data_IF_816897438364
#
_entry.id   IF_816897438364
#
_cell.length_a   1.000
_cell.length_b   1.000
_cell.length_c   1.000
_cell.angle_alpha   90.00
_cell.angle_beta   90.00
_cell.angle_gamma   90.00
#
_symmetry.space_group_name_H-M   'P 1'
#
loop_
_entity.id
_entity.type
_entity.pdbx_description
1 polymer ?
#
# COMPACT_ATOMS: atom_id res chain seq x y z
N UNK A 1 13.56 63.65 -22.67
CA UNK A 1 12.47 63.02 -22.41
C UNK A 1 12.28 61.47 -22.44
N UNK A 2 12.88 60.79 -21.86
CA UNK A 2 12.97 58.95 -22.25
C UNK A 2 12.43 58.41 -21.41
N UNK A 3 11.30 57.64 -21.72
CA UNK A 3 10.37 56.97 -21.02
C UNK A 3 10.91 55.88 -19.91
N UNK A 4 10.94 55.35 -19.07
CA UNK A 4 11.92 53.85 -18.40
C UNK A 4 11.26 52.42 -19.31
N UNK A 5 11.55 52.01 -19.92
CA UNK A 5 11.26 50.64 -20.21
C UNK A 5 11.16 49.82 -19.40
N UNK A 6 10.14 49.47 -18.87
CA UNK A 6 10.17 48.57 -17.62
C UNK A 6 10.51 47.24 -18.34
N UNK A 7 11.70 46.31 -17.79
CA UNK A 7 12.27 45.60 -17.87
C UNK A 7 10.88 44.05 -18.28
N UNK A 8 10.85 44.03 -19.72
CA UNK A 8 10.06 42.88 -19.69
C UNK A 8 9.85 41.44 -18.91
N UNK A 9 9.07 41.29 -17.72
CA UNK A 9 8.99 40.30 -17.06
C UNK A 9 8.96 38.98 -18.28
N UNK A 10 9.55 38.56 -18.36
CA UNK A 10 10.02 36.85 -19.06
C UNK A 10 8.89 36.14 -18.06
N UNK A 11 7.80 35.98 -18.68
CA UNK A 11 6.77 35.23 -18.80
C UNK A 11 7.36 34.31 -19.22
N UNK A 12 8.39 33.54 -18.46
CA UNK A 12 8.66 32.00 -19.43
C UNK A 12 7.11 31.76 -19.06
N UNK A 13 6.34 31.64 -20.35
CA UNK A 13 5.66 30.71 -20.66
C UNK A 13 6.02 29.07 -20.59
N UNK A 14 5.43 29.03 -19.11
CA UNK A 14 5.39 26.98 -19.28
C UNK A 14 4.48 26.90 -20.60
N UNK A 15 4.67 26.50 -21.66
CA UNK A 15 4.67 25.88 -22.73
C UNK A 15 3.68 24.64 -21.77
N UNK A 16 2.70 24.54 -21.96
CA UNK A 16 1.46 23.48 -21.76
C UNK A 16 2.21 22.19 -22.15
N UNK A 17 3.08 21.58 -20.74
CA UNK A 17 4.40 20.48 -20.94
C UNK A 17 3.35 19.16 -20.79
N UNK A 18 3.76 18.27 -21.12
CA UNK A 18 3.12 17.07 -21.58
C UNK A 18 3.02 16.20 -19.62
N UNK A 19 1.45 15.23 -19.82
CA UNK A 19 1.01 15.31 -18.65
C UNK A 19 2.23 14.41 -17.43
N UNK A 20 2.03 14.95 -16.07
CA UNK A 20 3.36 14.72 -14.85
C UNK A 20 3.72 13.34 -15.08
N UNK A 21 5.12 13.16 -15.35
CA UNK A 21 6.10 12.21 -15.38
C UNK A 21 5.91 11.14 -13.98
N UNK A 22 5.63 10.13 -14.51
CA UNK A 22 5.34 8.73 -13.72
C UNK A 22 6.69 8.77 -12.91
N UNK A 23 7.25 8.75 -12.95
CA UNK A 23 8.50 8.82 -12.10
C UNK A 23 9.73 9.46 -12.87
N UNK A 24 10.42 11.08 -12.34
CA UNK A 24 11.24 11.41 -13.05
C UNK A 24 12.67 11.03 -13.44
N UNK A 25 13.14 11.14 -14.60
CA UNK A 25 14.39 10.18 -14.98
C UNK A 25 14.09 8.53 -15.21
N UNK A 26 13.18 8.34 -15.15
CA UNK A 26 13.16 6.58 -15.18
C UNK A 26 13.68 5.93 -16.22
N UNK A 27 13.74 6.79 -17.52
CA UNK A 27 14.01 5.49 -18.83
C UNK A 27 15.38 6.42 -18.98
N UNK A 28 16.25 7.41 -18.66
CA UNK A 28 17.27 7.89 -18.70
C UNK A 28 18.42 6.78 -17.58
N UNK A 29 17.69 7.24 -16.35
CA UNK A 29 18.48 6.66 -15.41
C UNK A 29 18.24 5.56 -14.54
N UNK A 30 16.72 5.40 -14.20
CA UNK A 30 16.26 4.09 -13.11
C UNK A 30 16.53 2.89 -14.41
N UNK A 31 16.17 2.81 -15.47
CA UNK A 31 15.88 1.85 -16.24
C UNK A 31 17.33 1.39 -16.72
N UNK A 32 18.41 1.97 -16.94
CA UNK A 32 19.73 1.37 -17.19
C UNK A 32 20.03 0.94 -15.72
N UNK A 33 20.13 1.30 -14.85
CA UNK A 33 20.60 1.01 -13.85
C UNK A 33 19.88 -0.21 -13.26
N UNK A 34 18.39 -0.05 -13.87
CA UNK A 34 18.00 -1.82 -13.09
C UNK A 34 18.22 -3.31 -14.14
N UNK A 35 18.85 -2.50 -15.55
CA UNK A 35 18.83 -3.49 -16.45
C UNK A 35 20.34 -4.13 -15.85
N UNK A 36 21.22 -3.38 -15.77
CA UNK A 36 22.52 -3.47 -15.46
C UNK A 36 22.74 -4.80 -13.61
N UNK A 37 21.56 -3.88 -12.85
CA UNK A 37 21.20 -4.80 -11.81
C UNK A 37 21.15 -6.49 -12.11
N UNK A 38 20.00 -6.10 -12.74
CA UNK A 38 19.36 -7.36 -13.44
C UNK A 38 20.32 -8.55 -14.60
N UNK A 39 21.14 -7.97 -14.71
CA UNK A 39 22.06 -8.60 -15.91
C UNK A 39 23.27 -9.34 -14.60
N UNK A 40 23.47 -8.70 -14.13
CA UNK A 40 24.13 -8.94 -12.81
C UNK A 40 23.55 -10.21 -11.92
N UNK A 41 22.53 -10.08 -11.47
CA UNK A 41 21.63 -11.14 -10.71
C UNK A 41 21.48 -12.39 -11.60
N UNK A 42 21.33 -12.36 -12.59
CA UNK A 42 21.11 -13.23 -13.90
C UNK A 42 22.29 -14.28 -14.09
N UNK A 43 23.85 -13.11 -14.26
CA UNK A 43 24.83 -13.56 -14.45
C UNK A 43 25.59 -14.34 -12.94
N UNK A 44 25.33 -14.08 -12.12
CA UNK A 44 25.36 -14.65 -10.48
C UNK A 44 24.73 -15.43 -10.22
N UNK A 45 23.02 -15.61 -10.78
CA UNK A 45 22.34 -17.18 -10.67
C UNK A 45 23.02 -18.10 -11.26
N UNK A 46 23.30 -17.97 -13.16
CA UNK A 46 24.20 -18.69 -14.06
C UNK A 46 25.05 -19.24 -13.17
N UNK A 47 26.12 -18.50 -12.99
CA UNK A 47 27.33 -18.77 -12.59
C UNK A 47 27.70 -19.63 -10.94
N UNK A 48 26.54 -19.08 -10.26
CA UNK A 48 26.72 -19.59 -8.76
C UNK A 48 25.07 -20.98 -8.49
N UNK A 49 24.23 -20.75 -9.45
CA UNK A 49 22.96 -21.90 -8.98
C UNK A 49 22.52 -21.48 -7.97
N UNK A 50 22.63 -20.64 -7.47
CA UNK A 50 21.86 -20.65 -5.84
C UNK A 50 20.43 -19.83 -6.21
N UNK A 51 19.27 -20.32 -5.65
CA UNK A 51 18.15 -19.85 -5.67
C UNK A 51 17.46 -18.28 -5.19
N UNK A 52 18.53 -17.99 -4.55
CA UNK A 52 18.62 -16.69 -3.26
C UNK A 52 18.69 -15.02 -4.12
N UNK A 53 19.54 -15.33 -5.53
CA UNK A 53 19.94 -14.57 -6.33
C UNK A 53 18.71 -14.02 -6.82
N UNK A 54 17.02 -14.87 -7.23
CA UNK A 54 15.73 -13.95 -7.73
C UNK A 54 15.34 -13.27 -6.74
N UNK A 55 14.69 -13.57 -4.98
CA UNK A 55 14.34 -12.82 -4.19
C UNK A 55 15.44 -11.58 -3.86
N UNK A 56 16.46 -11.67 -3.75
CA UNK A 56 17.74 -10.50 -4.24
C UNK A 56 17.11 -9.63 -5.05
N UNK A 57 17.04 -9.76 -6.20
CA UNK A 57 16.77 -9.03 -6.95
C UNK A 57 15.43 -8.36 -7.43
N UNK A 58 14.96 -9.36 -7.02
CA UNK A 58 13.12 -8.73 -6.94
C UNK A 58 13.10 -7.55 -5.17
N UNK A 59 13.79 -7.66 -4.37
CA UNK A 59 13.77 -6.33 -3.27
C UNK A 59 14.85 -5.52 -3.94
N UNK A 60 16.16 -5.78 -4.57
CA UNK A 60 17.03 -4.74 -4.99
C UNK A 60 16.33 -3.76 -5.78
N UNK A 61 15.48 -4.10 -7.00
CA UNK A 61 14.77 -3.40 -7.69
C UNK A 61 13.67 -2.96 -7.29
N UNK A 62 12.88 -2.86 -6.41
CA UNK A 62 11.89 -2.33 -5.62
C UNK A 62 12.53 -1.12 -4.36
N UNK A 63 13.86 -1.66 -3.58
CA UNK A 63 14.53 -0.68 -3.09
C UNK A 63 15.54 0.90 -3.51
N UNK A 64 15.50 -0.04 -5.05
CA UNK A 64 16.37 1.11 -6.12
C UNK A 64 15.30 2.04 -6.47
N UNK A 65 14.24 1.69 -6.86
CA UNK A 65 13.11 2.10 -7.40
C UNK A 65 12.78 3.77 -6.21
N UNK A 66 12.31 2.72 -5.11
CA UNK A 66 11.74 3.52 -3.96
C UNK A 66 13.14 4.98 -3.22
N UNK A 67 14.30 4.76 -3.25
CA UNK A 67 15.35 5.30 -3.09
C UNK A 67 15.66 6.00 -4.07
N UNK A 68 15.84 6.31 -5.38
CA UNK A 68 15.76 6.78 -6.12
C UNK A 68 16.26 8.00 -5.23
N UNK A 69 17.71 8.45 -6.06
CA UNK A 69 17.54 9.96 -5.44
C UNK A 69 17.55 11.33 -6.56
N UNK A 70 15.83 11.30 -7.12
CA UNK A 70 15.22 12.21 -7.92
C UNK A 70 15.16 13.79 -7.72
N UNK A 71 15.52 14.04 -6.02
CA UNK A 71 15.60 15.43 -5.45
C UNK A 71 16.41 16.15 -6.07
N UNK A 72 17.87 15.66 -7.06
CA UNK A 72 18.62 16.66 -7.60
C UNK A 72 17.80 17.48 -9.18
N UNK A 73 17.01 16.76 -9.89
CA UNK A 73 16.51 17.15 -10.63
C UNK A 73 15.71 18.17 -10.64
N UNK A 74 14.39 18.43 -9.19
CA UNK A 74 13.93 18.95 -8.50
C UNK A 74 13.95 19.91 -7.76
N UNK A 75 15.18 19.96 -7.32
CA UNK A 75 15.70 21.22 -6.54
C UNK A 75 15.04 20.97 -5.26
N UNK A 76 15.33 19.51 -4.70
CA UNK A 76 14.71 19.01 -3.32
C UNK A 76 16.08 18.29 -2.68
N UNK A 77 16.13 18.95 -1.19
CA UNK A 77 17.41 17.85 -0.64
C UNK A 77 16.76 16.47 -0.34
N UNK A 78 17.30 15.78 -0.55
CA UNK A 78 16.88 14.15 -0.46
C UNK A 78 16.04 13.68 0.85
N UNK A 79 16.07 14.36 2.14
CA UNK A 79 15.46 13.59 3.03
C UNK A 79 13.58 14.94 2.83
N UNK A 80 13.94 15.62 1.95
CA UNK A 80 12.53 16.14 2.25
C UNK A 80 11.75 15.86 1.41
N UNK A 81 11.80 14.51 0.53
CA UNK A 81 10.73 13.75 0.10
C UNK A 81 11.27 12.38 0.06
N UNK A 82 12.24 12.14 0.67
CA UNK A 82 12.49 10.83 1.65
C UNK A 82 12.66 11.14 2.87
N UNK A 83 11.69 11.16 3.93
CA UNK A 83 12.25 11.42 4.93
C UNK A 83 13.15 10.03 5.89
N UNK A 84 13.54 10.13 7.11
CA UNK A 84 14.28 9.09 7.64
C UNK A 84 13.35 7.73 7.77
N UNK A 85 12.30 7.78 8.11
CA UNK A 85 10.96 6.88 8.66
C UNK A 85 10.79 5.74 7.14
N UNK A 86 11.00 6.83 5.81
CA UNK A 86 10.63 5.65 4.80
C UNK A 86 11.69 4.96 4.52
N UNK A 87 12.55 5.76 4.43
CA UNK A 87 14.43 4.93 3.82
C UNK A 87 14.30 3.83 5.16
N UNK A 88 14.12 3.82 6.14
CA UNK A 88 14.21 2.85 7.16
C UNK A 88 12.84 2.12 6.89
N UNK A 89 11.75 2.36 6.55
CA UNK A 89 11.14 1.01 5.98
C UNK A 89 11.36 0.60 4.75
N UNK A 90 11.55 1.46 3.61
CA UNK A 90 12.02 0.64 2.47
C UNK A 90 13.45 -0.41 3.20
N UNK A 91 14.13 -0.16 3.61
CA UNK A 91 15.94 -0.93 3.60
C UNK A 91 15.00 -2.21 4.49
N UNK A 92 14.36 -2.39 5.48
CA UNK A 92 13.80 -3.02 6.55
C UNK A 92 13.82 -4.59 5.39
N UNK A 93 12.76 -4.34 4.75
CA UNK A 93 12.40 -5.38 3.58
C UNK A 93 13.18 -6.40 3.51
N UNK A 94 14.68 -5.95 3.62
CA UNK A 94 16.05 -7.05 3.39
C UNK A 94 15.69 -8.12 4.80
N UNK A 95 15.08 -8.07 5.66
CA UNK A 95 15.03 -8.87 6.42
C UNK A 95 14.34 -9.88 6.24
N UNK A 96 13.37 -9.93 5.21
CA UNK A 96 12.89 -11.20 4.71
C UNK A 96 14.21 -12.17 3.91
N UNK A 97 14.93 -11.34 3.36
CA UNK A 97 16.19 -11.91 2.59
C UNK A 97 17.32 -12.42 4.13
N UNK A 98 17.66 -11.87 5.03
CA UNK A 98 18.17 -11.95 6.02
C UNK A 98 17.64 -13.43 6.53
N UNK A 99 16.30 -13.57 7.37
CA UNK A 99 15.83 -14.27 8.03
C UNK A 99 15.43 -15.80 7.06
N UNK A 100 15.99 -15.87 5.32
CA UNK A 100 15.97 -16.57 4.90
C UNK A 100 17.18 -17.64 5.19
N UNK A 101 18.05 -16.57 4.80
CA UNK A 101 19.69 -17.52 5.00
C UNK A 101 19.84 -17.48 6.31
N UNK A 102 19.21 -17.04 7.30
CA UNK A 102 18.91 -17.75 8.45
C UNK A 102 18.61 -19.46 8.86
N UNK A 103 17.31 -19.58 8.38
CA UNK A 103 16.21 -20.39 7.86
C UNK A 103 17.42 -21.54 7.36
N UNK A 104 18.29 -21.12 6.50
CA UNK A 104 18.83 -22.08 5.60
C UNK A 104 20.26 -22.65 6.23
N UNK A 105 20.86 -21.82 7.25
CA UNK A 105 22.09 -22.16 7.91
C UNK A 105 22.13 -22.96 9.23
N UNK A 106 22.87 -23.57 9.00
CA UNK A 106 23.78 -23.96 10.72
C UNK A 106 23.54 -23.80 12.26
N UNK A 107 22.48 -22.89 12.15
CA UNK A 107 22.45 -22.04 13.15
C UNK A 107 21.74 -22.48 14.24
N UNK A 108 22.01 -22.63 15.23
CA UNK A 108 20.65 -22.91 16.65
C UNK A 108 19.71 -22.96 16.58
N UNK A 109 18.49 -23.27 16.63
CA UNK A 109 17.20 -23.42 16.90
C UNK A 109 16.70 -22.27 17.55
N UNK A 110 17.25 -21.80 18.69
CA UNK A 110 16.62 -20.76 19.60
C UNK A 110 17.24 -19.78 18.54
N UNK A 111 18.07 -19.43 17.83
CA UNK A 111 19.05 -18.62 16.87
C UNK A 111 17.71 -18.21 16.10
N UNK A 112 17.61 -19.50 14.87
CA UNK A 112 16.32 -19.14 13.90
C UNK A 112 15.10 -18.16 14.52
N UNK A 113 14.99 -19.18 15.52
CA UNK A 113 13.23 -18.79 16.48
C UNK A 113 13.22 -17.20 16.67
N UNK A 114 14.32 -17.02 17.34
CA UNK A 114 14.87 -15.33 17.47
C UNK A 114 14.81 -14.52 16.04
N UNK A 115 15.35 -15.02 15.15
CA UNK A 115 15.19 -14.33 13.84
C UNK A 115 14.14 -14.10 13.19
N UNK A 116 13.44 -15.50 13.37
CA UNK A 116 12.26 -15.75 12.77
C UNK A 116 11.08 -14.51 13.13
N UNK A 117 10.92 -14.59 14.68
CA UNK A 117 10.07 -13.98 15.58
C UNK A 117 10.54 -12.31 15.41
N UNK A 118 11.68 -11.66 15.23
CA UNK A 118 12.11 -10.75 14.41
C UNK A 118 11.83 -10.19 13.62
N UNK A 119 10.92 -11.40 12.42
CA UNK A 119 10.78 -10.90 11.23
C UNK A 119 9.14 -10.71 11.29
N UNK A 120 8.16 -10.73 12.43
CA UNK A 120 7.23 -10.34 12.54
C UNK A 120 7.28 -9.39 12.95
N UNK A 121 7.94 -8.72 13.98
CA UNK A 121 8.26 -7.33 14.42
C UNK A 121 8.43 -6.63 13.07
N UNK A 122 9.34 -7.10 12.72
CA UNK A 122 9.97 -5.93 11.31
C UNK A 122 8.79 -5.71 10.16
N UNK A 123 8.59 -6.35 9.79
CA UNK A 123 7.71 -6.47 9.10
C UNK A 123 6.02 -5.56 9.43
N UNK A 124 5.90 -6.04 10.80
CA UNK A 124 4.87 -4.57 11.46
C UNK A 124 5.23 -3.76 11.65
N UNK A 125 6.35 -2.83 12.64
CA UNK A 125 6.79 -2.18 13.27
C UNK A 125 7.34 -1.42 12.32
N UNK A 126 8.42 -1.32 11.04
CA UNK A 126 8.52 -1.00 10.10
C UNK A 126 7.23 -0.74 9.13
N UNK A 127 6.39 -1.69 8.92
CA UNK A 127 5.22 -0.84 8.10
C UNK A 127 4.64 0.31 8.35
N UNK A 128 4.71 0.11 9.94
CA UNK A 128 3.70 1.72 10.71
C UNK A 128 4.51 2.54 10.35
N UNK A 129 5.84 2.35 10.90
CA UNK A 129 6.77 3.66 10.75
C UNK A 129 6.33 4.84 9.41
N UNK A 130 6.63 3.83 8.02
CA UNK A 130 6.73 4.87 7.15
C UNK A 130 5.32 5.15 6.73
N UNK A 131 4.33 4.89 7.25
CA UNK A 131 2.91 4.83 7.04
C UNK A 131 2.15 6.36 7.64
N UNK A 132 3.42 6.91 8.68
CA UNK A 132 3.09 8.18 9.39
C UNK A 132 3.23 9.62 8.86
N UNK A 133 2.82 10.44 9.28
CA UNK A 133 2.78 11.88 8.61
C UNK A 133 4.39 11.93 8.52
N UNK A 134 5.07 11.95 9.59
CA UNK A 134 6.23 12.41 9.31
C UNK A 134 7.31 12.01 8.35
N UNK A 135 7.05 10.39 8.13
CA UNK A 135 7.13 9.62 7.11
C UNK A 135 6.96 10.11 5.64
N UNK A 136 6.02 10.83 5.21
CA UNK A 136 5.27 11.27 4.18
C UNK A 136 6.76 12.75 3.60
N UNK A 137 6.89 12.75 2.92
CA UNK A 137 7.81 13.31 2.06
C UNK A 137 6.96 15.03 2.11
N UNK A 138 7.83 16.22 1.09
CA UNK A 138 6.90 17.25 0.63
C UNK A 138 6.47 16.73 -0.79
N UNK A 139 5.26 17.60 -1.21
CA UNK A 139 4.99 17.64 -2.34
C UNK A 139 6.02 17.17 -3.66
N UNK A 140 6.28 16.53 -4.22
CA UNK A 140 6.93 16.22 -5.71
C UNK A 140 6.26 16.63 -7.01
N UNK A 141 6.90 17.32 -8.01
CA UNK A 141 6.44 17.03 -9.22
C UNK A 141 6.88 15.88 -10.22
N UNK A 142 5.78 14.33 -9.66
CA UNK A 142 5.69 13.33 -10.23
C UNK A 142 4.29 12.25 -9.89
N UNK A 143 3.89 11.64 -10.84
CA UNK A 143 2.34 11.00 -10.49
C UNK A 143 2.83 9.88 -9.63
N UNK A 144 3.60 9.32 -9.98
CA UNK A 144 4.07 7.94 -8.78
C UNK A 144 4.99 8.71 -7.38
N UNK A 145 4.39 8.50 -6.61
CA UNK A 145 4.68 8.92 -4.93
C UNK A 145 5.49 7.78 -4.09
N UNK A 146 5.96 6.49 -4.44
CA UNK A 146 6.51 6.15 -3.22
C UNK A 146 6.58 5.81 -1.59
N UNK A 147 6.42 7.44 -1.27
CA UNK A 147 5.96 7.30 -0.05
C UNK A 147 4.59 7.55 0.12
N UNK A 148 3.99 8.20 -0.64
CA UNK A 148 2.08 7.93 -0.57
C UNK A 148 1.78 6.35 -0.40
N UNK A 149 2.25 5.66 -1.16
CA UNK A 149 2.01 4.35 -1.68
C UNK A 149 2.60 3.08 -0.82
N UNK A 150 3.42 3.21 -0.52
CA UNK A 150 4.40 1.83 0.07
C UNK A 150 3.77 2.36 1.09
N UNK A 151 3.42 2.91 2.66
CA UNK A 151 3.00 3.41 4.10
C UNK A 151 1.83 2.23 3.93
N UNK A 152 0.45 2.76 3.35
CA UNK A 152 -0.76 1.84 3.40
C UNK A 152 -0.34 0.70 2.91
N UNK A 153 -0.09 0.35 1.55
CA UNK A 153 0.07 -0.98 1.25
C UNK A 153 1.19 -1.71 1.60
N UNK A 154 2.28 -1.43 2.46
CA UNK A 154 2.81 -2.15 3.59
C UNK A 154 2.18 -2.73 4.40
N UNK A 155 1.53 -1.79 5.27
CA UNK A 155 0.54 -1.77 6.37
C UNK A 155 -0.10 -3.00 5.82
N UNK A 156 -1.15 -2.74 4.75
CA UNK A 156 -1.81 -4.16 4.32
C UNK A 156 -1.34 -4.94 4.59
N UNK A 157 0.08 -5.01 3.55
CA UNK A 157 0.57 -6.29 3.21
C UNK A 157 1.23 -7.42 4.47
N UNK A 158 1.77 -6.20 5.35
CA UNK A 158 2.28 -7.29 6.81
C UNK A 158 1.58 -7.25 7.67
N UNK A 159 0.13 -6.73 8.13
CA UNK A 159 -0.97 -7.49 8.72
C UNK A 159 -1.44 -8.52 8.04
N UNK A 160 -1.68 -8.79 7.01
CA UNK A 160 -1.77 -10.09 6.29
C UNK A 160 -0.60 -10.84 6.53
N UNK A 161 0.41 -11.23 6.42
CA UNK A 161 1.38 -11.83 6.27
C UNK A 161 1.09 -12.16 8.43
N UNK A 162 1.16 -11.18 9.24
CA UNK A 162 0.98 -11.78 10.62
C UNK A 162 -0.34 -12.80 10.66
N UNK A 163 -1.30 -11.97 10.73
CA UNK A 163 -2.65 -12.81 10.40
C UNK A 163 -2.52 -14.40 9.99
N UNK A 164 -2.09 -13.97 8.62
CA UNK A 164 -1.73 -15.60 8.42
C UNK A 164 -1.06 -16.65 8.63
N UNK A 165 0.23 -16.21 8.87
CA UNK A 165 1.30 -16.79 10.32
C UNK A 165 0.25 -17.34 11.82
N UNK A 166 -0.18 -16.09 11.93
CA UNK A 166 -1.19 -16.59 13.21
C UNK A 166 -1.74 -17.38 12.73
N UNK A 167 -2.67 -17.56 12.11
CA UNK A 167 -3.42 -18.59 11.52
C UNK A 167 -2.92 -19.96 11.33
N UNK A 168 -1.55 -19.91 10.76
CA UNK A 168 -1.17 -21.00 10.35
C UNK A 168 -0.58 -21.82 11.80
N UNK A 169 -0.64 -21.05 12.80
CA UNK A 169 0.18 -22.13 14.19
C UNK A 169 -1.44 -22.23 14.46
N UNK A 170 -2.33 -21.30 14.79
CA UNK A 170 -3.77 -21.76 15.44
C UNK A 170 -3.84 -23.19 15.03
N UNK A 171 -3.86 -22.55 13.60
CA UNK A 171 -4.58 -24.44 12.70
C UNK A 171 -3.42 -25.48 12.50
N UNK A 172 -2.30 -25.08 12.44
CA UNK A 172 -1.04 -25.69 11.74
C UNK A 172 -1.50 -27.02 12.20
N UNK A 173 -0.36 -27.92 12.03
CA UNK A 173 -0.20 -29.52 12.15
C UNK A 173 1.16 -28.52 13.50
N UNK A 174 0.83 -29.95 14.86
CA UNK A 174 2.11 -29.66 16.14
C UNK A 174 3.40 -30.02 15.48
N UNK A 175 4.43 -29.17 16.32
CA UNK A 175 5.83 -29.61 16.00
C UNK A 175 5.90 -31.07 16.16
N UNK A 176 6.47 -31.32 15.40
CA UNK A 176 7.35 -32.97 15.46
C UNK A 176 9.06 -32.62 15.82
N UNK A 177 9.21 -33.32 16.94
CA UNK A 177 10.91 -32.84 17.46
C UNK A 177 11.25 -31.53 18.21
N UNK A 178 10.84 -30.46 17.79
CA UNK A 178 10.78 -29.40 17.59
C UNK A 178 9.80 -28.99 19.21
N UNK A 179 10.42 -27.93 20.21
CA UNK A 179 9.73 -26.79 20.93
C UNK A 179 8.22 -26.11 20.11
N UNK A 180 8.17 -25.28 18.44
CA UNK A 180 7.75 -25.17 17.86
C UNK A 180 8.14 -25.11 16.31
N UNK A 181 7.03 -25.40 15.80
CA UNK A 181 7.47 -24.72 14.01
C UNK A 181 7.49 -23.81 13.80
N UNK A 182 9.08 -23.70 13.27
CA UNK A 182 9.30 -22.58 12.29
C UNK A 182 9.54 -22.83 11.01
N UNK A 183 9.56 -22.17 10.02
CA UNK A 183 10.13 -22.44 8.65
C UNK A 183 11.03 -22.69 7.89
N UNK A 184 10.57 -24.09 7.33
CA UNK A 184 11.92 -24.49 6.75
C UNK A 184 12.68 -23.74 5.90
N UNK A 185 11.89 -22.63 4.96
CA UNK A 185 12.44 -21.88 3.92
C UNK A 185 12.90 -22.30 2.18
N UNK A 186 12.13 -21.65 1.63
CA UNK A 186 12.02 -21.60 -0.21
C UNK A 186 12.00 -20.80 -0.58
N UNK A 187 13.53 -20.39 -1.36
CA UNK A 187 13.60 -18.99 -1.99
C UNK A 187 12.44 -18.98 -3.08
N UNK A 188 11.94 -20.24 -3.68
CA UNK A 188 11.03 -19.78 -5.12
C UNK A 188 9.81 -19.46 -4.28
N UNK A 189 9.57 -19.73 -3.42
CA UNK A 189 8.30 -19.72 -2.65
C UNK A 189 8.03 -17.85 -2.59
N UNK A 190 9.53 -17.26 -1.87
CA UNK A 190 9.51 -16.45 -1.36
C UNK A 190 9.62 -14.95 -2.54
N UNK A 191 9.84 -15.93 -3.68
CA UNK A 191 10.47 -14.83 -4.93
C UNK A 191 8.52 -14.93 -5.57
N UNK A 192 7.96 -16.39 -5.74
CA UNK A 192 6.38 -16.12 -5.56
C UNK A 192 5.86 -14.65 -4.61
N UNK A 193 6.27 -15.31 -3.47
CA UNK A 193 5.19 -13.98 -2.45
C UNK A 193 5.28 -12.08 -3.10
N UNK A 194 6.85 -12.52 -3.29
CA UNK A 194 7.05 -10.94 -3.39
C UNK A 194 6.61 -10.40 -5.21
N UNK A 195 6.78 -11.49 -5.85
CA UNK A 195 6.11 -11.01 -7.67
C UNK A 195 4.75 -11.35 -7.79
N UNK A 196 4.20 -12.48 -7.05
CA UNK A 196 2.65 -12.40 -7.15
C UNK A 196 2.16 -11.59 -6.24
N UNK A 197 2.33 -11.48 -4.75
CA UNK A 197 1.72 -10.72 -3.50
C UNK A 197 2.18 -9.50 -3.79
N UNK A 198 3.46 -9.00 -3.25
CA UNK A 198 4.01 -8.03 -2.71
C UNK A 198 3.42 -6.51 -3.54
N UNK A 199 4.43 -7.00 -5.08
CA UNK A 199 4.55 -6.44 -6.05
C UNK A 199 3.09 -5.44 -6.77
N UNK A 200 1.90 -6.57 -7.12
CA UNK A 200 0.55 -6.37 -6.55
C UNK A 200 -0.01 -5.65 -5.71
N UNK A 201 0.20 -6.15 -4.77
CA UNK A 201 -0.37 -5.15 -2.89
C UNK A 201 -0.48 -4.02 -3.02
N UNK A 202 1.09 -3.68 -3.24
CA UNK A 202 2.11 -2.63 -2.45
C UNK A 202 1.68 -1.24 -3.86
N UNK A 203 3.02 -1.66 -4.83
CA UNK A 203 2.82 -0.60 -6.04
C UNK A 203 2.01 -0.49 -6.94
N UNK A 204 1.58 -1.66 -7.77
CA UNK A 204 0.64 -1.60 -8.71
C UNK A 204 -0.44 -1.63 -8.20
N UNK A 205 -1.43 -1.77 -6.86
CA UNK A 205 -2.53 -1.32 -6.58
C UNK A 205 -2.89 0.38 -5.95
N UNK A 206 -1.84 0.25 -5.83
CA UNK A 206 -1.65 1.96 -5.26
C UNK A 206 -1.68 3.01 -6.23
N UNK A 207 -0.57 2.54 -7.48
CA UNK A 207 -0.96 2.95 -8.97
C UNK A 207 -2.29 3.14 -9.15
N UNK A 208 -2.60 2.35 -9.93
CA UNK A 208 -4.09 2.03 -9.89
C UNK A 208 -5.00 2.80 -9.55
N UNK A 209 -5.15 2.60 -8.17
CA UNK A 209 -5.95 3.49 -7.05
C UNK A 209 -5.51 5.08 -7.50
N UNK A 210 -4.67 5.52 -7.63
CA UNK A 210 -4.41 6.65 -7.91
C UNK A 210 -5.14 7.10 -9.45
N UNK A 211 -4.61 6.36 -10.50
CA UNK A 211 -5.46 6.52 -11.50
C UNK A 211 -7.01 6.43 -11.69
N UNK A 212 -6.94 5.63 -10.84
CA UNK A 212 -8.78 5.86 -10.64
C UNK A 212 -9.28 6.89 -10.06
N UNK A 213 -8.79 7.24 -9.06
CA UNK A 213 -9.47 8.43 -8.12
C UNK A 213 -9.11 9.57 -9.18
N UNK A 214 -8.34 9.80 -9.64
CA UNK A 214 -8.03 11.66 -10.80
C UNK A 214 -9.00 11.17 -11.87
N UNK A 215 -8.64 9.67 -12.31
CA UNK A 215 -10.25 9.65 -13.40
C UNK A 215 -11.33 9.96 -13.12
N UNK A 216 -12.04 9.39 -11.84
CA UNK A 216 -13.52 9.74 -11.36
C UNK A 216 -13.30 11.29 -11.31
N UNK A 217 -12.57 11.85 -10.53
CA UNK A 217 -12.25 13.35 -10.13
C UNK A 217 -12.49 14.43 -11.95
N UNK A 218 -12.00 13.86 -12.73
CA UNK A 218 -11.65 14.29 -14.21
C UNK A 218 -12.66 14.28 -15.01
N UNK A 219 -13.28 12.85 -14.93
CA UNK A 219 -14.04 12.58 -16.34
C UNK A 219 -15.04 11.70 -15.85
N UNK A 220 -15.70 11.51 -14.72
CA UNK A 220 -16.30 10.58 -13.94
C UNK A 220 -16.56 9.33 -14.44
N UNK A 221 -15.74 8.81 -14.60
CA UNK A 221 -15.41 7.11 -15.36
C UNK A 221 -15.07 6.72 -14.23
N UNK A 222 -14.96 5.32 -14.72
CA UNK A 222 -14.58 4.26 -13.20
C UNK A 222 -15.37 4.25 -11.82
N UNK A 223 -16.55 5.01 -11.98
CA UNK A 223 -17.81 4.53 -11.04
C UNK A 223 -18.31 3.46 -10.74
N UNK A 224 -18.34 2.62 -12.12
CA UNK A 224 -19.09 1.54 -12.16
C UNK A 224 -18.85 -0.50 -11.26
N UNK A 225 -19.56 -0.86 -11.29
CA UNK A 225 -19.31 -2.14 -10.47
C UNK A 225 -17.91 -2.74 -11.29
N UNK A 226 -17.72 -2.83 -12.43
CA UNK A 226 -16.53 -3.73 -13.13
C UNK A 226 -15.28 -2.45 -12.71
N UNK A 227 -15.20 -1.77 -12.47
CA UNK A 227 -14.02 -1.04 -11.21
C UNK A 227 -13.96 -1.54 -10.20
N UNK A 228 -15.00 -1.40 -9.41
CA UNK A 228 -15.30 -2.18 -8.18
C UNK A 228 -14.37 -3.90 -7.63
N UNK A 229 -14.77 -4.11 -8.86
CA UNK A 229 -14.16 -6.12 -9.09
C UNK A 229 -13.03 -6.05 -9.51
N UNK A 230 -12.69 -5.23 -10.33
CA UNK A 230 -11.18 -5.25 -10.77
C UNK A 230 -10.73 -4.79 -9.28
N UNK A 231 -10.92 -4.15 -8.44
CA UNK A 231 -9.98 -3.22 -7.54
C UNK A 231 -9.79 -4.10 -6.37
N UNK A 232 -11.15 -4.89 -6.36
CA UNK A 232 -11.24 -5.57 -5.31
C UNK A 232 -10.88 -7.37 -5.31
N UNK A 233 -10.41 -8.02 -6.23
CA UNK A 233 -10.02 -8.82 -7.26
C UNK A 233 -8.82 -8.78 -7.49
N UNK A 234 -8.43 -7.86 -7.36
CA UNK A 234 -6.83 -7.71 -7.41
C UNK A 234 -6.47 -7.88 -6.24
N UNK A 235 -6.64 -7.41 -5.16
CA UNK A 235 -6.82 -7.33 -3.51
C UNK A 235 -6.49 -8.93 -3.50
N UNK A 236 -7.92 -9.62 -3.47
CA UNK A 236 -8.16 -11.06 -3.23
C UNK A 236 -7.39 -11.99 -3.84
N UNK A 237 -6.62 -11.64 -5.32
CA UNK A 237 -5.65 -12.32 -6.12
C UNK A 237 -4.32 -12.11 -5.17
N UNK A 238 -3.91 -11.07 -4.88
CA UNK A 238 -2.54 -10.84 -4.63
C UNK A 238 -2.62 -10.67 -2.52
N UNK A 239 -3.64 -11.13 -2.25
CA UNK A 239 -3.66 -11.78 -0.88
C UNK A 239 -3.65 -13.04 -0.85
N UNK A 240 -4.24 -13.98 -1.57
CA UNK A 240 -4.05 -15.29 -1.87
C UNK A 240 -2.49 -15.57 -2.20
N UNK A 241 -2.24 -14.68 -3.14
CA UNK A 241 -0.70 -15.21 -3.49
C UNK A 241 0.20 -15.09 -2.23
N UNK A 242 -0.05 -13.98 -1.52
CA UNK A 242 0.59 -13.47 -0.35
C UNK A 242 0.80 -14.94 0.70
N UNK A 243 -0.23 -15.55 1.01
CA UNK A 243 -0.37 -16.52 1.71
C UNK A 243 -0.06 -17.76 1.30
N UNK A 244 -0.15 -18.06 0.11
CA UNK A 244 0.39 -19.55 -0.66
C UNK A 244 1.83 -19.74 -0.98
N UNK A 245 2.16 -18.26 -1.11
CA UNK A 245 3.47 -17.76 -1.23
C UNK A 245 4.68 -18.30 0.04
N UNK A 246 3.60 -17.49 1.57
CA UNK A 246 4.25 -17.77 3.10
C UNK A 246 4.31 -19.27 3.23
N UNK A 247 3.16 -20.14 3.28
CA UNK A 247 2.70 -20.95 3.10
C UNK A 247 4.07 -21.75 2.76
N UNK A 248 3.91 -22.40 1.15
CA UNK A 248 5.25 -22.77 1.09
C UNK A 248 6.10 -22.84 1.12
N UNK A 249 7.09 -21.41 1.71
CA UNK A 249 8.08 -20.98 2.38
C UNK A 249 8.05 -21.77 3.32
N UNK A 250 7.34 -21.73 4.22
CA UNK A 250 7.40 -22.28 5.63
C UNK A 250 7.36 -23.86 5.52
N UNK A 251 6.78 -24.28 4.53
CA UNK A 251 7.13 -25.71 3.92
C UNK A 251 8.34 -26.31 3.55
N UNK A 252 9.28 -25.13 3.08
CA UNK A 252 10.29 -25.44 2.55
C UNK A 252 9.89 -25.98 1.15
N UNK A 253 8.78 -26.02 0.56
CA UNK A 253 8.24 -26.33 -1.09
C UNK A 253 8.43 -25.37 -2.16
N UNK A 254 8.43 -25.66 -3.01
CA UNK A 254 8.39 -24.66 -4.46
C UNK A 254 6.82 -24.92 -4.76
N UNK A 255 6.52 -23.21 -5.27
CA UNK A 255 4.65 -23.16 -5.48
C UNK A 255 4.49 -23.99 -6.28
N UNK A 256 3.62 -24.71 -6.40
CA UNK A 256 2.62 -25.67 -7.43
C UNK A 256 3.03 -26.88 -7.60
N UNK A 257 4.29 -27.22 -7.05
CA UNK A 257 4.84 -28.84 -6.86
C UNK A 257 3.94 -29.91 -5.98
N UNK A 258 3.03 -28.84 -5.13
CA UNK A 258 2.30 -30.28 -4.08
C UNK A 258 0.99 -29.90 -4.46
N UNK A 259 0.79 -31.22 -5.14
CA UNK A 259 -0.46 -31.37 -5.84
C UNK A 259 -2.15 -31.97 -4.46
N UNK A 260 -2.54 -31.14 -4.62
CA UNK A 260 -4.31 -30.78 -3.77
C UNK A 260 -4.98 -31.92 -4.58
N UNK A 261 -5.38 -33.14 -3.28
CA UNK A 261 -6.28 -33.62 -3.69
C UNK A 261 -7.77 -33.38 -3.49
N UNK A 262 -8.06 -33.06 -4.42
CA UNK A 262 -9.48 -33.01 -4.84
C UNK A 262 -10.44 -33.77 -4.15
N UNK A 263 -10.31 -35.19 -4.45
CA UNK A 263 -11.26 -36.17 -3.78
C UNK A 263 -11.54 -36.14 -2.05
N UNK A 264 -10.87 -35.10 -1.99
CA UNK A 264 -10.92 -35.55 -0.24
C UNK A 264 -11.81 -35.02 0.75
N UNK A 265 -12.58 -35.37 1.59
CA UNK A 265 -14.24 -35.03 2.06
C UNK A 265 -12.99 -33.38 2.86
N UNK A 266 -14.27 -32.75 2.74
CA UNK A 266 -14.88 -31.08 2.82
C UNK A 266 -13.92 -30.12 1.84
N UNK A 267 -12.91 -30.78 0.91
CA UNK A 267 -12.20 -29.56 -0.66
C UNK A 267 -13.49 -28.85 -0.89
N UNK A 268 -14.71 -29.47 -1.29
CA UNK A 268 -15.72 -28.40 -2.31
C UNK A 268 -16.13 -27.54 -0.62
N UNK A 269 -16.03 -27.93 0.30
CA UNK A 269 -16.29 -27.00 1.35
C UNK A 269 -15.09 -25.87 1.79
N UNK A 270 -14.15 -26.26 1.47
CA UNK A 270 -13.13 -25.44 1.74
C UNK A 270 -12.81 -24.42 0.47
N UNK A 271 -12.84 -24.70 -0.53
CA UNK A 271 -13.10 -23.99 -1.49
C UNK A 271 -14.20 -22.76 -1.93
N UNK A 272 -15.72 -23.49 -1.18
CA UNK A 272 -16.55 -22.96 -0.87
C UNK A 272 -16.43 -21.63 0.13
N UNK A 273 -15.36 -21.81 0.86
CA UNK A 273 -15.31 -20.56 1.83
C UNK A 273 -14.40 -19.78 1.30
N UNK A 274 -13.43 -20.08 0.57
CA UNK A 274 -12.82 -19.12 -0.35
C UNK A 274 -13.26 -18.26 -1.15
N UNK A 275 -14.37 -19.31 -1.97
CA UNK A 275 -15.19 -18.30 -3.08
C UNK A 275 -15.70 -17.11 -2.49
N UNK A 276 -17.02 -17.90 -1.50
CA UNK A 276 -18.01 -16.81 -0.81
C UNK A 276 -17.08 -15.75 0.02
N UNK A 277 -15.66 -15.88 0.42
CA UNK A 277 -14.96 -14.84 1.82
C UNK A 277 -14.30 -13.70 0.10
N UNK A 278 -14.15 -14.25 -1.02
CA UNK A 278 -13.85 -13.41 -2.10
C UNK A 278 -14.91 -12.70 -2.90
N UNK A 279 -15.95 -13.25 -3.10
CA UNK A 279 -17.33 -12.53 -3.22
C UNK A 279 -17.59 -11.84 -1.97
N UNK A 280 -17.52 -11.61 -0.90
CA UNK A 280 -18.00 -11.15 0.00
C UNK A 280 -16.99 -9.17 -0.03
N UNK A 281 -15.62 -9.66 0.25
CA UNK A 281 -14.36 -8.81 -0.13
C UNK A 281 -14.99 -7.78 -1.42
N UNK A 282 -15.93 -8.56 -2.95
CA UNK A 282 -15.58 -7.73 -3.82
C UNK A 282 -17.38 -6.89 -3.89
N UNK A 283 -18.23 -7.69 -3.37
CA UNK A 283 -19.28 -7.23 -3.24
C UNK A 283 -19.95 -6.19 -2.18
N UNK A 284 -19.57 -7.02 -1.60
CA UNK A 284 -20.21 -6.26 0.26
C UNK A 284 -19.14 -5.16 0.48
N UNK A 285 -17.81 -5.21 0.64
CA UNK A 285 -16.62 -4.31 1.05
C UNK A 285 -16.46 -3.70 -0.21
N UNK A 286 -16.62 -4.06 -0.83
CA UNK A 286 -16.47 -2.91 -2.44
C UNK A 286 -17.39 -2.04 -2.64
N UNK A 287 -18.85 -2.76 -2.38
CA UNK A 287 -20.49 -1.61 -2.98
C UNK A 287 -20.38 -1.22 -1.69
N UNK A 288 -19.72 -1.47 -0.52
CA UNK A 288 -19.69 -0.19 0.69
C UNK A 288 -19.20 0.66 0.30
N UNK A 289 -17.66 0.60 -0.13
CA UNK A 289 -16.89 1.58 -1.00
C UNK A 289 -17.34 2.51 -2.10
N UNK A 290 -17.97 2.08 -2.61
CA UNK A 290 -18.63 2.53 -3.89
C UNK A 290 -19.86 3.24 -3.48
N UNK A 291 -20.08 3.19 -2.03
CA UNK A 291 -21.44 4.20 -1.69
C UNK A 291 -20.88 5.47 -0.95
N UNK A 292 -19.58 4.95 -0.05
CA UNK A 292 -19.10 6.56 0.22
C UNK A 292 -18.57 7.86 -0.47
N UNK A 293 -18.98 7.34 -2.01
CA UNK A 293 -18.70 8.31 -2.64
C UNK A 293 -17.35 9.15 -3.35
N UNK A 294 -17.35 10.11 -4.18
CA UNK A 294 -16.27 10.70 -4.71
C UNK A 294 -16.45 12.60 -4.12
N UNK A 295 -15.48 12.87 -3.82
CA UNK A 295 -14.00 13.11 -3.99
C UNK A 295 -14.03 12.12 -2.76
N UNK A 296 -12.72 11.48 -3.05
CA UNK A 296 -12.04 10.89 -1.99
C UNK A 296 -11.87 11.46 -0.28
N UNK A 297 -11.98 12.80 -0.32
CA UNK A 297 -11.75 13.73 1.13
C UNK A 297 -13.02 13.24 1.69
N UNK A 298 -14.18 13.24 1.05
CA UNK A 298 -15.24 13.06 2.48
C UNK A 298 -15.01 11.44 3.09
N UNK A 299 -14.65 10.39 2.56
CA UNK A 299 -14.44 9.81 3.65
C UNK A 299 -14.11 10.19 5.17
N UNK A 300 -14.99 9.56 6.09
CA UNK A 300 -14.72 9.89 7.37
C UNK A 300 -13.95 9.22 7.86
N UNK A 301 -13.57 9.30 9.02
CA UNK A 301 -12.39 8.43 10.13
C UNK A 301 -13.63 7.02 10.40
N UNK A 302 -14.73 7.06 10.91
CA UNK A 302 -15.59 6.21 11.05
C UNK A 302 -16.16 4.97 9.67
N UNK A 303 -16.31 5.96 8.83
CA UNK A 303 -16.07 4.53 7.24
C UNK A 303 -14.76 4.15 6.84
N UNK A 304 -13.71 4.80 7.18
CA UNK A 304 -12.57 4.67 7.19
C UNK A 304 -12.81 2.78 8.22
N UNK A 305 -12.82 2.97 9.16
CA UNK A 305 -12.81 1.78 10.30
C UNK A 305 -13.74 0.60 9.63
N UNK A 306 -14.95 1.20 9.10
CA UNK A 306 -16.14 -0.02 8.87
C UNK A 306 -15.19 -0.73 7.39
N UNK A 307 -14.78 0.38 6.38
CA UNK A 307 -13.87 -0.48 5.11
C UNK A 307 -13.20 -1.73 6.32
N UNK A 308 -12.01 -1.42 6.90
CA UNK A 308 -10.89 -2.38 7.62
C UNK A 308 -11.48 -3.25 8.29
N UNK A 309 -12.75 -2.99 8.98
CA UNK A 309 -13.23 -4.30 9.67
C UNK A 309 -13.82 -4.68 8.84
N UNK A 310 -14.52 -4.45 7.85
CA UNK A 310 -15.23 -5.51 6.49
C UNK A 310 -14.57 -6.24 5.75
N UNK A 311 -12.75 -5.43 5.56
CA UNK A 311 -11.97 -6.01 5.09
C UNK A 311 -11.27 -7.32 5.49
N UNK A 312 -11.04 -7.03 7.37
CA UNK A 312 -10.86 -8.26 8.28
C UNK A 312 -11.82 -9.55 8.10
N UNK A 313 -12.70 -9.14 8.37
CA UNK A 313 -14.21 -9.79 8.48
C UNK A 313 -14.29 -10.93 7.28
N UNK A 314 -13.71 -10.33 5.67
CA UNK A 314 -13.51 -11.52 4.71
C UNK A 314 -12.59 -11.97 4.50
N UNK A 315 -11.37 -11.67 5.05
CA UNK A 315 -9.91 -11.79 5.09
C UNK A 315 -9.96 -12.99 5.72
N UNK A 316 -10.34 -13.02 7.36
CA UNK A 316 -10.07 -14.43 7.96
C UNK A 316 -11.06 -15.62 7.24
N UNK A 317 -12.10 -15.65 6.74
CA UNK A 317 -12.71 -16.83 6.57
C UNK A 317 -11.91 -17.17 5.05
N UNK A 318 -11.81 -16.26 4.18
CA UNK A 318 -10.73 -16.00 3.47
C UNK A 318 -9.27 -17.44 3.05
N UNK A 319 -8.46 -17.22 4.53
CA UNK A 319 -7.37 -17.48 4.86
C UNK A 319 -7.64 -18.87 5.38
N UNK A 320 -8.41 -19.34 6.37
CA UNK A 320 -9.04 -20.09 7.10
C UNK A 320 -9.17 -21.21 5.96
N UNK A 321 -10.33 -20.33 4.85
CA UNK A 321 -10.77 -21.46 3.29
C UNK A 321 -9.18 -22.12 2.39
N UNK A 322 -8.09 -20.85 1.98
CA UNK A 322 -7.27 -21.22 2.33
C UNK A 322 -6.18 -22.26 2.25
N UNK A 323 -6.08 -21.93 3.91
CA UNK A 323 -4.96 -22.85 4.61
C UNK A 323 -6.12 -23.96 5.19
N UNK A 324 -7.34 -23.94 5.16
CA UNK A 324 -7.68 -25.73 5.17
C UNK A 324 -7.72 -26.47 3.49
N UNK A 325 -7.31 -26.25 2.39
CA UNK A 325 -7.32 -26.37 1.01
C UNK A 325 -5.46 -26.83 0.97
N UNK A 326 -5.20 -25.81 1.39
CA UNK A 326 -3.46 -26.26 1.00
C UNK A 326 -3.19 -27.44 2.20
N UNK A 327 -3.48 -27.95 3.54
CA UNK A 327 -3.53 -28.72 3.85
C UNK A 327 -4.08 -30.08 3.48
N UNK A 328 -4.98 -30.34 2.42
CA UNK A 328 -5.33 -31.49 1.52
C UNK A 328 -4.39 -31.98 1.06
N UNK A 329 -3.08 -32.12 1.05
CA UNK A 329 -2.29 -32.76 0.24
C UNK A 329 -2.10 -34.13 1.05
N UNK A 330 -1.69 -35.11 0.32
CA UNK A 330 -1.10 -36.28 0.48
C UNK A 330 -0.32 -36.71 2.19
N UNK A 331 0.71 -35.86 2.52
CA UNK A 331 1.41 -35.46 3.74
C UNK A 331 0.32 -35.17 4.92
N UNK A 332 -0.32 -34.59 4.48
CA UNK A 332 -0.97 -33.94 5.95
C UNK A 332 -2.05 -34.85 6.10
N UNK A 333 -2.87 -35.48 5.28
CA UNK A 333 -3.75 -36.25 4.91
C UNK A 333 -3.59 -37.61 5.65
N UNK A 334 -2.36 -38.10 5.14
CA UNK A 334 -1.96 -39.51 6.16
C UNK A 334 -1.51 -39.38 7.67
N UNK A 335 -1.22 -37.89 7.97
CA UNK A 335 -0.57 -37.81 9.18
C UNK A 335 -2.35 -37.70 10.04
N UNK A 336 -3.43 -37.54 9.73
CA UNK A 336 -4.71 -37.21 9.97
C UNK A 336 -4.66 -35.90 10.92
N UNK A 337 -4.31 -34.91 9.83
CA UNK A 337 -4.01 -33.25 10.15
C UNK A 337 -4.45 -32.68 9.16
N UNK A 338 -5.04 -33.59 8.35
CA UNK A 338 -5.67 -32.87 6.93
C UNK A 338 -7.13 -32.46 6.91
N UNK A 339 -8.07 -31.70 6.25
CA UNK A 339 -9.47 -31.77 6.12
C UNK A 339 -9.55 -30.36 7.05
N UNK A 340 -11.21 -30.45 7.13
CA UNK A 340 -11.91 -28.67 7.75
C UNK A 340 -11.55 -28.64 9.43
N UNK A 341 -10.58 -27.74 9.48
CA UNK A 341 -9.97 -27.51 10.76
C UNK A 341 -10.45 -27.38 11.81
N UNK A 342 -11.20 -28.57 12.88
CA UNK A 342 -11.87 -28.07 14.56
C UNK A 342 -10.84 -27.49 15.29
N UNK A 343 -11.36 -26.89 16.09
CA UNK A 343 -10.64 -25.77 17.00
C UNK A 343 -9.51 -26.41 17.98
N UNK A 344 -9.65 -27.46 18.05
CA UNK A 344 -9.26 -28.68 18.84
C UNK A 344 -8.22 -29.45 19.23
N UNK A 345 -7.58 -29.13 17.89
CA UNK A 345 -6.19 -30.06 18.03
C UNK A 345 -4.88 -29.56 18.62
N UNK A 346 -4.91 -28.46 19.02
CA UNK A 346 -3.76 -27.74 19.37
C UNK A 346 -3.58 -26.32 20.35
N UNK A 347 -4.06 -26.90 21.75
CA UNK A 347 -4.51 -26.07 22.75
C UNK A 347 -3.01 -25.40 23.45
N UNK A 348 -1.76 -26.48 22.79
CA UNK A 348 -0.15 -26.25 23.05
C UNK A 348 0.23 -24.76 22.44
N UNK A 349 -0.13 -24.26 21.21
CA UNK A 349 0.44 -23.80 20.09
C UNK A 349 0.16 -22.35 20.09
N UNK A 350 -1.68 -22.30 20.30
CA UNK A 350 -2.29 -21.13 20.37
C UNK A 350 -1.67 -19.96 21.18
N UNK A 351 -0.41 -20.07 22.62
CA UNK A 351 -0.30 -19.04 23.24
C UNK A 351 0.76 -18.20 21.98
N UNK A 352 1.32 -18.65 20.93
CA UNK A 352 1.94 -18.30 20.04
C UNK A 352 1.26 -17.99 18.80
N UNK A 353 0.53 -18.61 18.16
CA UNK A 353 -0.10 -18.46 16.85
C UNK A 353 -1.14 -17.10 17.25
N UNK A 354 -2.12 -17.35 18.13
CA UNK A 354 -2.92 -16.29 18.75
C UNK A 354 -2.47 -14.78 19.22
N UNK A 355 -1.47 -14.17 19.77
CA UNK A 355 -0.87 -13.08 19.47
C UNK A 355 -0.38 -12.39 18.25
N UNK A 356 -0.04 -13.46 17.59
CA UNK A 356 0.19 -13.33 15.89
C UNK A 356 -0.59 -12.22 15.33
N UNK A 357 -1.80 -13.85 15.58
CA UNK A 357 -2.91 -12.93 14.82
C UNK A 357 -3.68 -11.95 15.40
N UNK A 358 -3.67 -12.01 16.57
CA UNK A 358 -4.29 -10.72 17.05
C UNK A 358 -3.59 -9.30 16.50
N UNK A 359 -2.37 -9.53 16.78
CA UNK A 359 -1.18 -7.99 16.21
C UNK A 359 -1.83 -8.25 14.71
N UNK A 360 -1.79 -8.86 13.97
CA UNK A 360 -2.14 -8.93 12.49
C UNK A 360 -3.69 -8.05 12.27
N UNK A 361 -4.25 -8.31 13.44
CA UNK A 361 -5.82 -7.71 13.13
C UNK A 361 -5.56 -5.91 13.90
N UNK A 362 -4.76 -5.98 14.68
CA UNK A 362 -4.27 -4.81 15.49
C UNK A 362 -3.71 -3.34 14.15
N UNK A 363 -2.89 -4.41 13.08
CA UNK A 363 -1.65 -3.79 12.31
C UNK A 363 -3.04 -3.37 11.19
N UNK A 364 -3.84 -4.22 10.92
CA UNK A 364 -5.03 -4.31 9.56
C UNK A 364 -6.51 -3.53 10.10
N UNK A 365 -5.84 -2.82 10.92
CA UNK A 365 -7.53 -2.21 11.72
C UNK A 365 -7.18 -1.08 12.04
N UNK A 366 -6.94 -0.37 13.48
CA UNK A 366 -6.35 0.57 13.72
C UNK A 366 -4.89 1.15 13.31
N UNK A 367 -4.27 0.51 12.73
CA UNK A 367 -3.06 1.24 12.54
C UNK A 367 -3.07 1.50 11.00
N UNK A 368 -3.99 0.64 10.27
CA UNK A 368 -4.39 0.94 8.70
C UNK A 368 -5.03 1.97 8.58
N UNK A 369 -6.14 2.32 9.21
CA UNK A 369 -7.05 3.32 9.48
C UNK A 369 -6.10 4.74 9.69
N UNK A 370 -4.96 5.03 10.59
CA UNK A 370 -3.87 5.69 11.02
C UNK A 370 -3.18 5.55 9.40
N UNK A 371 -2.70 5.20 9.10
CA UNK A 371 -2.28 5.23 7.94
C UNK A 371 -2.88 6.06 6.50
N UNK A 372 -4.35 5.28 6.23
CA UNK A 372 -5.56 5.82 5.59
C UNK A 372 -5.48 7.44 5.42
N UNK A 373 -5.97 8.02 6.83
CA UNK A 373 -5.83 9.10 7.36
C UNK A 373 -4.46 10.03 6.75
N UNK A 374 -3.54 9.63 7.19
CA UNK A 374 -2.15 10.32 7.00
C UNK A 374 -1.96 10.30 5.74
N UNK A 375 -2.20 9.62 4.60
CA UNK A 375 -2.10 9.45 3.12
C UNK A 375 -3.12 9.92 2.66
N UNK A 376 -4.57 10.32 2.78
CA UNK A 376 -5.48 11.23 2.30
C UNK A 376 -5.05 12.42 2.43
N UNK A 377 -4.51 13.02 3.76
CA UNK A 377 -3.79 14.28 3.85
C UNK A 377 -2.73 14.82 3.07
N UNK A 378 -1.80 14.02 2.56
CA UNK A 378 -1.21 14.00 1.96
C UNK A 378 -1.12 13.97 0.20
N UNK A 379 -2.04 13.24 0.10
CA UNK A 379 -2.75 13.28 -1.27
C UNK A 379 -3.43 14.19 -1.89
N UNK A 380 -4.15 15.59 -0.75
CA UNK A 380 -4.51 16.72 -0.36
C UNK A 380 -3.32 17.64 -1.04
N UNK A 381 -2.47 18.18 0.10
CA UNK A 381 -1.13 18.19 -0.26
C UNK A 381 -0.75 18.05 -1.88
N UNK A 382 -0.33 16.96 -2.36
CA UNK A 382 -0.11 16.61 -3.77
C UNK A 382 -1.15 17.36 -4.68
N UNK A 383 -2.23 16.94 -4.25
CA UNK A 383 -3.32 17.64 -5.42
C UNK A 383 -3.23 19.45 -5.38
N UNK A 384 -3.42 19.68 -4.59
CA UNK A 384 -2.86 21.22 -4.54
C UNK A 384 -1.85 21.61 -4.85
N UNK A 385 -0.60 21.22 -4.66
CA UNK A 385 0.64 21.71 -5.26
C UNK A 385 0.92 21.47 -6.57
N UNK A 386 0.25 20.57 -6.78
CA UNK A 386 1.20 19.56 -7.88
C UNK A 386 0.17 19.16 -9.09
N UNK A 387 -0.78 18.67 -8.69
CA UNK A 387 -1.80 17.50 -9.73
C UNK A 387 -2.34 19.10 -10.52
N UNK A 388 -3.25 19.64 -9.22
CA UNK A 388 -4.03 21.08 -10.25
C UNK A 388 -3.40 21.79 -10.87
N UNK A 389 -2.03 22.52 -10.52
CA UNK A 389 -1.31 23.36 -11.54
C UNK A 389 -0.94 22.51 -12.56
N UNK A 390 -1.14 21.14 -13.11
CA UNK A 390 -0.43 21.01 -13.78
C UNK A 390 -1.91 20.54 -15.39
N UNK A 391 -2.91 20.46 -14.49
CA UNK A 391 -4.12 20.56 -15.05
C UNK A 391 -4.45 21.93 -16.58
N UNK A 392 -5.68 21.57 -17.30
CA UNK A 392 -6.05 22.60 -18.26
C UNK A 392 -6.65 23.34 -17.23
N UNK A 393 -6.87 24.99 -17.58
CA UNK A 393 -7.81 25.88 -16.84
C UNK A 393 -9.26 24.90 -16.35
N UNK A 394 -9.93 24.71 -17.60
CA UNK A 394 -11.15 24.05 -17.75
C UNK A 394 -11.32 22.53 -16.41
N UNK A 395 -10.45 22.41 -16.86
CA UNK A 395 -10.08 20.75 -16.04
C UNK A 395 -9.71 21.21 -14.47
N UNK A 396 -9.24 22.17 -14.21
CA UNK A 396 -8.94 22.84 -12.73
C UNK A 396 -9.78 23.51 -12.38
N UNK A 397 -11.10 24.01 -13.07
CA UNK A 397 -11.77 24.62 -12.55
C UNK A 397 -12.83 23.69 -11.93
N UNK A 398 -12.72 22.51 -12.97
CA UNK A 398 -14.06 21.32 -12.46
C UNK A 398 -13.89 20.68 -11.34
N UNK A 399 -12.62 20.23 -11.48
CA UNK A 399 -11.47 19.46 -9.89
C UNK A 399 -12.08 20.09 -9.21
N UNK A 400 -11.46 21.97 -8.44
CA UNK A 400 -11.25 22.63 -7.71
C UNK A 400 -12.83 22.46 -7.42
N UNK A 401 -13.47 23.34 -8.18
CA UNK A 401 -15.08 23.33 -8.00
C UNK A 401 -15.88 21.91 -6.96
N UNK A 402 -15.73 20.66 -7.77
CA UNK A 402 -15.66 19.14 -6.52
C UNK A 402 -14.86 19.30 -5.35
N UNK A 403 -13.98 19.22 -5.83
CA UNK A 403 -13.64 19.18 -3.83
C UNK A 403 -13.39 20.40 -2.94
N UNK A 404 -13.42 21.46 -3.26
CA UNK A 404 -14.65 22.94 -2.80
C UNK A 404 -15.63 22.53 -2.34
N UNK A 405 -16.71 21.76 -3.11
CA UNK A 405 -18.35 21.69 -2.34
C UNK A 405 -17.73 20.37 -1.34
N UNK A 406 -17.54 19.54 -1.62
CA UNK A 406 -16.96 18.63 -0.96
C UNK A 406 -16.25 18.47 0.75
N UNK A 407 -15.12 19.85 0.83
CA UNK A 407 -14.70 20.82 1.59
C UNK A 407 -15.91 21.39 2.60
N UNK A 408 -16.69 21.99 1.56
CA UNK A 408 -17.94 22.83 2.37
C UNK A 408 -18.77 21.61 3.29
N UNK A 409 -19.36 20.82 2.60
CA UNK A 409 -20.15 19.45 3.08
C UNK A 409 -19.17 18.95 4.40
N UNK A 410 -18.10 18.71 4.46
CA UNK A 410 -17.73 17.97 5.67
C UNK A 410 -17.37 18.63 7.14
N UNK A 411 -17.30 17.96 7.92
CA UNK A 411 -17.62 18.20 9.64
C UNK A 411 -16.32 19.08 9.42
N UNK A 412 -16.57 20.53 10.25
CA UNK A 412 -15.50 21.48 10.66
C UNK A 412 -13.72 20.94 10.91
N UNK A 413 -13.71 20.13 11.69
CA UNK A 413 -12.65 19.76 12.56
C UNK A 413 -12.06 19.24 11.15
N UNK A 414 -12.45 17.97 10.25
CA UNK A 414 -12.18 17.56 9.46
C UNK A 414 -11.69 18.80 7.90
N UNK A 415 -12.21 19.57 7.93
CA UNK A 415 -12.53 20.76 6.95
C UNK A 415 -11.33 21.42 7.31
N UNK A 416 -11.20 21.80 8.66
CA UNK A 416 -9.91 22.64 8.79
C UNK A 416 -8.60 21.98 9.01
N UNK A 417 -8.59 20.74 9.18
CA UNK A 417 -7.68 19.92 8.76
C UNK A 417 -6.64 19.85 7.45
N UNK A 418 -8.09 19.20 6.65
CA UNK A 418 -7.51 19.37 4.73
C UNK A 418 -7.19 21.13 4.67
N UNK A 419 -7.96 21.50 4.62
CA UNK A 419 -7.60 23.11 4.13
C UNK A 419 -6.28 23.64 4.61
N UNK A 420 -6.50 23.39 5.89
CA UNK A 420 -4.39 23.80 6.62
C UNK A 420 -3.30 23.21 5.59
N UNK A 421 -3.75 21.75 5.36
CA UNK A 421 -2.82 21.11 4.64
C UNK A 421 -2.66 21.36 3.38
N UNK A 422 -3.43 21.79 2.48
CA UNK A 422 -3.28 22.28 1.21
C UNK A 422 -2.64 23.91 1.55
N UNK A 423 -2.56 24.78 2.50
CA UNK A 423 -2.25 26.15 2.47
C UNK A 423 -0.99 25.70 2.94
N UNK A 424 -0.40 25.12 3.98
CA UNK A 424 0.96 24.74 3.88
C UNK A 424 1.63 24.29 2.57
N UNK A 425 1.48 23.37 1.84
CA UNK A 425 1.96 22.95 0.68
C UNK A 425 1.53 24.04 -0.47
N UNK A 426 0.46 25.15 -0.06
CA UNK A 426 0.38 26.33 -1.06
C UNK A 426 1.30 27.16 -1.34
N UNK A 427 2.03 26.95 0.17
CA UNK A 427 2.79 28.08 0.41
C UNK A 427 4.12 27.95 0.29
N UNK A 428 4.39 26.03 0.36
CA UNK A 428 5.77 26.50 0.03
C UNK A 428 6.10 25.78 -1.57
N UNK A 429 5.27 26.15 -2.67
CA UNK A 429 5.67 26.06 -3.41
C UNK A 429 6.11 27.54 -4.36
N UNK A 430 6.17 27.57 -5.80
CA UNK A 430 6.98 28.65 -6.18
C UNK A 430 5.60 29.86 -6.24
N UNK A 431 6.20 31.26 -6.24
CA UNK A 431 4.79 32.14 -6.52
C UNK A 431 3.85 32.26 -7.66
N UNK A 432 4.51 32.23 -8.47
CA UNK A 432 3.35 32.16 -9.67
C UNK A 432 2.57 30.70 -9.79
N UNK A 433 2.65 29.33 -9.38
CA UNK A 433 2.01 28.67 -8.80
C UNK A 433 0.83 28.90 -7.68
N UNK A 434 1.60 29.41 -6.78
CA UNK A 434 0.35 30.23 -5.29
C UNK A 434 -0.29 30.52 -6.11
N UNK A 435 0.38 32.02 -6.84
CA UNK A 435 -1.31 32.70 -7.25
C UNK A 435 -1.92 32.49 -8.67
N UNK A 436 -1.59 31.45 -9.30
CA UNK A 436 -2.40 30.76 -10.36
C UNK A 436 -3.63 30.04 -9.32
N UNK A 437 -3.03 29.20 -8.10
CA UNK A 437 -3.63 28.67 -7.35
C UNK A 437 -5.07 29.00 -6.18
N UNK A 438 -4.46 30.45 -6.19
CA UNK A 438 -5.22 31.72 -5.45
C UNK A 438 -6.66 32.08 -5.94
N UNK A 439 -5.83 32.30 -7.25
CA UNK A 439 -6.66 33.22 -8.39
C UNK A 439 -7.85 31.97 -8.94
N UNK A 440 -7.92 30.71 -8.60
CA UNK A 440 -8.51 29.73 -9.50
C UNK A 440 -9.48 29.39 -8.29
N UNK A 441 -8.63 29.29 -7.36
CA UNK A 441 -9.96 28.95 -5.98
C UNK A 441 -10.84 30.57 -5.59
N UNK A 442 -10.88 31.58 -5.91
CA UNK A 442 -11.86 32.39 -5.82
C UNK A 442 -12.34 32.53 -6.87
N UNK A 443 -11.53 32.53 -8.11
CA UNK A 443 -13.24 32.28 -8.76
C UNK A 443 -14.12 31.06 -9.06
N UNK A 444 -13.59 29.57 -8.56
CA UNK A 444 -14.79 28.76 -7.86
C UNK A 444 -15.69 29.11 -6.91
N UNK A 445 -14.93 29.82 -5.74
CA UNK A 445 -15.57 30.44 -4.77
C UNK A 445 -16.71 31.10 -4.46
N UNK A 446 -16.23 32.25 -6.02
CA UNK A 446 -17.45 33.24 -6.33
C UNK A 446 -18.42 32.26 -7.14
N UNK A 447 -18.91 31.10 -7.52
CA UNK A 447 -19.42 30.65 -7.97
C UNK A 447 -20.46 29.43 -7.29
N UNK A 448 -19.83 29.21 -6.08
CA UNK A 448 -20.54 28.37 -5.27
C UNK A 448 -21.68 29.04 -4.21
N UNK A 449 -23.06 28.08 -3.80
CA UNK A 449 -23.80 28.47 -3.27
C UNK A 449 -23.11 29.42 -2.43
N UNK A 450 -24.09 30.43 -1.46
CA UNK A 450 -23.81 31.26 -0.77
C UNK A 450 -23.54 30.47 1.01
N UNK A 451 -24.40 29.35 0.93
CA UNK A 451 -24.41 28.51 2.14
C UNK A 451 -22.84 27.95 2.52
N UNK A 452 -22.65 26.93 1.40
CA UNK A 452 -21.30 26.46 0.85
C UNK A 452 -20.04 27.68 0.98
N UNK A 453 -20.09 28.92 0.25
CA UNK A 453 -19.30 30.09 0.59
C UNK A 453 -18.86 30.75 1.84
N UNK A 454 -20.00 30.50 2.72
CA UNK A 454 -19.47 30.96 3.67
C UNK A 454 -19.45 30.14 4.79
N UNK A 455 -19.93 28.72 4.52
CA UNK A 455 -18.67 27.90 5.57
C UNK A 455 -17.13 27.89 5.20
N UNK A 456 -16.85 27.76 3.98
CA UNK A 456 -15.41 27.34 3.69
C UNK A 456 -14.42 28.82 4.17
N UNK A 457 -15.07 29.99 3.78
CA UNK A 457 -14.89 31.47 4.35
C UNK A 457 -14.61 31.64 5.81
N UNK A 458 -15.81 31.06 6.63
CA UNK A 458 -15.21 31.02 8.37
C UNK A 458 -14.19 30.21 8.25
N UNK A 459 -13.86 28.86 7.95
CA UNK A 459 -12.28 28.00 8.31
C UNK A 459 -11.32 29.11 7.39
N UNK A 460 -11.39 29.79 6.46
CA UNK A 460 -10.11 30.83 6.04
C UNK A 460 -9.92 31.37 6.63
N UNK A 461 -10.65 32.33 7.66
CA UNK A 461 -10.67 33.33 8.40
C UNK A 461 -10.26 32.10 9.81
N UNK A 462 -10.16 31.73 9.99
CA UNK A 462 -9.69 30.66 11.90
C UNK A 462 -8.19 30.53 10.79
N UNK A 463 -8.22 29.99 9.73
CA UNK A 463 -6.40 29.35 9.28
C UNK A 463 -5.53 31.07 9.24
N UNK A 464 -6.11 32.09 8.87
CA UNK A 464 -5.53 32.77 9.34
C UNK A 464 -5.04 33.83 10.49
N UNK A 465 -6.62 33.55 11.29
CA UNK A 465 -6.10 34.07 12.94
C UNK A 465 -5.27 32.87 13.73
N UNK A 466 -4.91 31.67 13.01
CA UNK A 466 -4.10 30.33 13.61
C UNK A 466 -2.73 30.96 13.08
N UNK A 467 -2.47 31.59 12.42
CA UNK A 467 -1.19 31.48 11.17
C UNK A 467 -0.57 32.72 11.68
#
# INVERSE_FOLDING_TARGET
>A
MAQPTLPAVQTSARRSAPGLPILVGFRQEILPALLVLWAAIILAFLAWRQDFWLPVGVWATVTTIMLWPVGRRLNLAYHEYRPIGFILGVLSMAYIIFTGFAMQSDLPFLTKSIIFWGLVVDLTVFAIIPSLGPAIGKPVEMFFRPDLIFGDGRVLCCGIIAMVLGMRYIIGSPPMGAPWPIPKWNWWAISFAMVAGFIPMIPLRGIMKLRMRLARLREGRWTGWGAVALREGFLVVAALAIGYGFHNAFLGATPFTIALQTDAPGFGTALGIVVVSALFLIFVRGGYKKHIGDPFIQETIAQTWVKEILLVVGLIPLYYGLMSLLHMDAMHLQRGVGGLRTFSNAALIWPIGLPIFLWGITVLIPFRVLAQVYQRRALVKQMAAVILPHETPEARHRLLRRVMIALAEMPEAQRLAYMREMQVALNAVPEGVRQLMTEARMAVMAELPAAQRRTLMATMDQLMADA
#
